data_IF_773829118158
#
_entry.id   IF_773829118158
#
_cell.length_a   1.000
_cell.length_b   1.000
_cell.length_c   1.000
_cell.angle_alpha   90.00
_cell.angle_beta   90.00
_cell.angle_gamma   90.00
#
_symmetry.space_group_name_H-M   'P 1'
#
loop_
_entity.id
_entity.type
_entity.pdbx_description
1 polymer ?
#
# COMPACT_ATOMS: atom_id res chain seq x y z
N UNK A 1 -13.74 8.65 0.60
CA UNK A 1 -13.20 7.91 1.31
C UNK A 1 -12.07 8.78 1.96
N UNK A 2 -11.37 8.84 3.19
CA UNK A 2 -10.60 9.49 3.55
C UNK A 2 -9.38 8.71 3.36
N UNK A 3 -8.29 9.12 3.02
CA UNK A 3 -7.02 7.69 2.41
C UNK A 3 -6.03 8.86 3.03
N UNK A 4 -5.54 8.36 4.41
CA UNK A 4 -4.31 9.24 5.20
C UNK A 4 -3.06 8.32 4.88
N UNK A 5 -1.92 8.98 5.07
CA UNK A 5 -0.67 8.19 4.60
C UNK A 5 0.57 8.98 5.85
N UNK A 6 1.62 8.54 5.37
CA UNK A 6 2.66 8.66 6.28
C UNK A 6 4.07 9.27 5.14
N UNK A 7 4.40 10.52 5.51
CA UNK A 7 5.50 11.08 4.44
C UNK A 7 6.97 10.89 4.14
N UNK A 8 6.96 10.43 5.43
CA UNK A 8 8.52 9.14 5.49
C UNK A 8 9.02 7.67 5.10
N UNK A 9 7.73 7.51 4.33
CA UNK A 9 7.90 6.06 3.90
C UNK A 9 8.34 5.93 2.62
N UNK A 10 9.08 5.14 2.68
CA UNK A 10 9.76 4.68 0.86
C UNK A 10 8.10 3.59 0.16
N UNK A 11 7.41 3.02 0.60
CA UNK A 11 6.60 2.36 0.29
C UNK A 11 5.03 2.72 0.80
N UNK A 12 3.83 2.59 0.18
CA UNK A 12 2.70 2.20 0.15
C UNK A 12 2.24 0.80 0.81
N UNK A 13 0.93 0.27 1.77
CA UNK A 13 1.00 -0.48 2.53
C UNK A 13 -0.35 -0.50 1.55
N UNK A 14 -1.16 -1.45 1.21
CA UNK A 14 -3.04 -1.98 0.92
C UNK A 14 -3.23 -3.17 1.19
N UNK A 15 -4.24 -3.39 1.02
CA UNK A 15 -5.43 -4.48 1.55
C UNK A 15 -5.37 -5.40 0.52
N UNK A 16 -5.63 -6.77 0.25
CA UNK A 16 -5.66 -7.66 -1.29
C UNK A 16 -7.17 -6.94 -1.30
N UNK A 17 -7.99 -6.93 -0.77
CA UNK A 17 -9.53 -6.99 -0.82
C UNK A 17 -9.63 -5.36 -1.55
N UNK A 18 -8.95 -4.64 -1.48
CA UNK A 18 -9.65 -3.10 -2.28
C UNK A 18 -8.54 -3.12 -3.94
N UNK A 19 -7.61 -4.24 -4.57
CA UNK A 19 -6.84 -4.65 -5.62
C UNK A 19 -7.24 -5.68 -6.68
N UNK A 20 -7.93 -4.19 -7.46
CA UNK A 20 -8.35 -5.58 -8.45
C UNK A 20 -7.51 -6.16 -9.22
N UNK A 21 -7.69 -7.72 -9.59
CA UNK A 21 -6.56 -8.79 -10.41
C UNK A 21 -5.86 -7.71 -11.12
N UNK A 22 -5.83 -7.32 -12.21
CA UNK A 22 -5.50 -6.25 -13.74
C UNK A 22 -4.56 -5.23 -12.76
N UNK A 23 -4.57 -4.95 -11.41
CA UNK A 23 -3.78 -3.74 -10.83
C UNK A 23 -2.31 -4.48 -10.24
N UNK A 24 -2.47 -6.08 -10.25
CA UNK A 24 -1.02 -6.69 -9.41
C UNK A 24 -0.05 -6.50 -10.96
N UNK A 25 0.96 -6.74 -10.23
CA UNK A 25 2.20 -6.28 -11.17
C UNK A 25 2.85 -7.92 -10.80
N UNK A 26 3.71 -7.79 -11.42
CA UNK A 26 4.95 -9.37 -11.12
C UNK A 26 6.01 -8.95 -10.16
N UNK A 27 6.15 -7.35 -9.79
CA UNK A 27 6.75 -7.24 -8.24
C UNK A 27 6.70 -7.84 -7.58
N UNK A 28 7.59 -7.83 -6.33
CA UNK A 28 7.66 -8.40 -5.14
C UNK A 28 8.73 -7.84 -4.05
N UNK A 29 7.99 -7.10 -2.77
CA UNK A 29 8.78 -6.69 -1.98
C UNK A 29 9.00 -7.51 -0.70
N UNK A 30 10.54 -7.45 -0.21
CA UNK A 30 10.87 -8.00 0.98
C UNK A 30 10.89 -7.08 1.88
N UNK A 31 9.76 -7.16 3.15
CA UNK A 31 9.82 -6.52 4.50
C UNK A 31 10.38 -7.44 5.23
N UNK A 32 11.25 -6.72 6.17
CA UNK A 32 11.36 -7.02 7.40
C UNK A 32 10.53 -5.65 8.66
N UNK A 33 9.42 -6.49 8.89
CA UNK A 33 8.76 -5.89 10.18
C UNK A 33 9.76 -5.95 11.63
N UNK A 34 9.57 -4.30 11.91
CA UNK A 34 10.65 -4.42 13.54
C UNK A 34 9.44 -5.41 14.68
N UNK A 35 8.69 -6.23 14.51
CA UNK A 35 8.28 -7.27 15.29
C UNK A 35 9.12 -8.83 15.03
N UNK A 36 9.11 -9.15 14.04
CA UNK A 36 9.80 -10.03 12.89
C UNK A 36 11.12 -10.54 13.06
N UNK A 37 12.00 -10.76 12.78
CA UNK A 37 13.15 -11.47 12.56
C UNK A 37 12.75 -11.94 11.41
N UNK A 38 11.77 -12.50 10.28
CA UNK A 38 11.41 -13.01 8.86
C UNK A 38 11.93 -11.79 8.10
N UNK A 39 12.42 -11.67 6.58
CA UNK A 39 11.61 -11.00 6.20
C UNK A 39 10.28 -11.84 5.01
N UNK A 40 9.10 -10.92 5.08
CA UNK A 40 7.97 -11.06 4.67
C UNK A 40 8.20 -10.41 3.08
N UNK A 41 7.76 -11.85 1.69
CA UNK A 41 7.60 -11.12 0.90
C UNK A 41 5.98 -10.96 0.48
N UNK A 42 5.74 -9.52 -0.02
CA UNK A 42 4.63 -9.42 -0.39
C UNK A 42 4.85 -9.46 -1.66
N UNK A 43 3.47 -9.20 -2.82
CA UNK A 43 3.53 -8.83 -4.05
C UNK A 43 2.78 -7.32 -4.01
N UNK A 44 3.70 -6.68 -5.40
CA UNK A 44 3.27 -5.43 -5.27
C UNK A 44 1.92 -5.34 -6.40
N UNK A 45 0.98 -3.91 -6.47
CA UNK A 45 0.27 -4.05 -7.26
C UNK A 45 0.14 -2.18 -7.59
N UNK A 46 -0.11 -2.01 -8.74
CA UNK A 46 -0.67 -0.37 -8.85
C UNK A 46 -1.91 -0.05 -8.90
N UNK A 47 -2.38 0.74 -7.99
CA UNK A 47 -3.53 0.80 -7.24
C UNK A 47 -3.78 1.97 -8.02
N UNK A 48 -5.13 2.50 -8.39
CA UNK A 48 -5.64 3.48 -8.78
C UNK A 48 -6.75 4.17 -7.66
N UNK A 49 -6.41 5.63 -7.04
CA UNK A 49 -7.50 6.06 -6.31
C UNK A 49 -7.84 7.40 -7.16
N UNK A 50 -9.42 7.52 -6.55
CA UNK A 50 -9.75 8.73 -7.51
C UNK A 50 -10.37 9.75 -5.72
N UNK A 51 -9.36 10.94 -5.90
CA UNK A 51 -9.69 11.65 -4.76
C UNK A 51 -10.00 13.16 -5.42
N UNK A 52 -10.30 14.05 -4.03
CA UNK A 52 -10.69 15.20 -4.48
C UNK A 52 -9.84 16.30 -5.26
N UNK A 53 -8.50 15.49 -5.20
CA UNK A 53 -7.35 16.40 -6.22
C UNK A 53 -7.31 15.70 -7.54
N UNK A 54 -7.91 15.03 -7.53
CA UNK A 54 -8.01 13.90 -8.92
C UNK A 54 -7.54 12.45 -8.88
N UNK A 55 -7.25 11.74 -10.00
CA UNK A 55 -6.88 10.28 -9.91
C UNK A 55 -5.09 10.22 -9.65
N UNK A 56 -5.04 9.17 -9.05
CA UNK A 56 -3.59 9.17 -8.14
C UNK A 56 -3.81 7.40 -8.59
N UNK A 57 -2.22 7.21 -9.25
CA UNK A 57 -1.97 5.57 -9.69
C UNK A 57 -0.74 6.07 -8.46
N UNK A 58 -0.65 4.86 -8.03
CA UNK A 58 0.08 4.69 -7.16
C UNK A 58 0.98 3.13 -6.91
N UNK A 59 2.43 2.87 -6.29
CA UNK A 59 2.89 1.37 -6.32
C UNK A 59 2.53 1.07 -4.95
N UNK A 60 2.10 0.13 -4.37
CA UNK A 60 1.29 -0.52 -2.97
C UNK A 60 1.82 -1.61 -2.96
N UNK A 61 2.57 -2.36 -1.76
CA UNK A 61 3.05 -3.56 -1.89
C UNK A 61 1.89 -4.09 -0.97
N UNK A 62 1.28 -5.56 -1.16
CA UNK A 62 -0.23 -6.21 -0.79
C UNK A 62 -0.41 -6.71 0.10
N UNK A 63 -0.75 -6.31 1.43
CA UNK A 63 -1.07 -7.04 2.67
C UNK A 63 -1.96 -8.43 2.73
N UNK A 64 -2.23 -9.50 3.38
CA UNK A 64 -3.12 -10.40 3.29
C UNK A 64 -4.13 -9.32 4.24
N UNK A 65 -5.53 -10.66 3.73
CA UNK A 65 -7.10 -10.28 4.48
C UNK A 65 -6.92 -10.23 5.86
N UNK A 66 -6.14 -10.68 6.48
CA UNK A 66 -5.75 -11.36 7.72
C UNK A 66 -5.24 -10.37 8.17
N UNK A 67 -4.56 -9.24 7.92
CA UNK A 67 -3.63 -8.33 8.42
C UNK A 67 -4.14 -7.20 8.49
N UNK A 68 -5.27 -6.92 7.62
CA UNK A 68 -6.44 -5.77 7.91
C UNK A 68 -7.18 -5.27 9.06
N UNK A 69 -6.44 -4.63 9.84
CA UNK A 69 -6.78 -4.38 11.05
C UNK A 69 -7.83 -3.02 10.81
N UNK A 70 -8.28 -2.85 10.01
CA UNK A 70 -8.93 -1.03 8.73
C UNK A 70 -8.08 -0.41 9.43
N UNK A 71 -6.70 -0.39 9.08
CA UNK A 71 -5.83 0.75 9.00
C UNK A 71 -4.78 1.15 8.74
N UNK A 72 -4.86 0.43 7.39
CA UNK A 72 -3.43 0.32 6.28
C UNK A 72 -4.49 0.18 4.77
N UNK A 73 -4.46 1.63 4.39
CA UNK A 73 -5.07 1.45 2.99
C UNK A 73 -3.90 1.94 1.89
N UNK A 74 -3.06 2.82 2.77
CA UNK A 74 -2.01 3.57 2.10
C UNK A 74 -0.81 4.30 3.01
N UNK A 75 0.02 4.54 2.94
CA UNK A 75 1.15 5.30 3.97
C UNK A 75 2.19 5.97 3.44
N UNK A 76 1.90 7.14 2.42
CA UNK A 76 3.10 7.85 2.05
C UNK A 76 2.40 9.46 1.94
N UNK A 77 2.35 10.55 3.05
CA UNK A 77 1.63 11.32 3.70
C UNK A 77 2.93 12.99 2.94
N UNK A 78 2.46 12.63 1.56
CA UNK A 78 2.97 13.93 -0.11
C UNK A 78 2.50 15.26 0.61
N UNK A 79 2.69 15.89 1.91
CA UNK A 79 2.88 17.03 2.05
C UNK A 79 3.26 18.13 1.06
N UNK A 80 2.50 18.23 0.13
CA UNK A 80 3.19 19.47 -0.56
C UNK A 80 3.15 20.47 -0.41
N UNK A 81 4.67 21.17 0.12
CA UNK A 81 4.79 22.81 0.07
C UNK A 81 4.35 23.57 -1.17
#
# INVERSE_FOLDING_TARGET
MKILRDTGATLDLTCNKYVKPHMYTNEKVWLRTPLEKSLICLPFAEVELDCEMGHVITKAAILRDSLDQGRYLLGNDCCVA
#
